data_IF_923273507711
#
_entry.id   IF_923273507711
#
_cell.length_a   1.000
_cell.length_b   1.000
_cell.length_c   1.000
_cell.angle_alpha   90.00
_cell.angle_beta   90.00
_cell.angle_gamma   90.00
#
_symmetry.space_group_name_H-M   'P 1'
#
loop_
_entity.id
_entity.type
_entity.pdbx_description
1 polymer ?
#
# COMPACT_ATOMS: atom_id res chain seq x y z
N UNK A 1 28.57 -23.43 -2.81
CA UNK A 1 28.23 -22.99 -4.22
C UNK A 1 28.39 -21.97 -4.03
N UNK A 2 28.89 -21.26 -4.80
CA UNK A 2 28.56 -19.65 -5.25
C UNK A 2 28.11 -19.12 -6.67
N UNK A 3 27.37 -18.02 -6.56
CA UNK A 3 26.73 -17.45 -7.52
C UNK A 3 27.26 -16.07 -8.09
N UNK A 4 27.13 -15.89 -9.36
CA UNK A 4 27.42 -14.68 -10.20
C UNK A 4 25.99 -13.66 -9.70
N UNK A 5 26.17 -12.36 -9.59
CA UNK A 5 24.55 -12.05 -9.55
C UNK A 5 25.14 -10.60 -9.64
N UNK A 6 24.08 -9.56 -10.35
CA UNK A 6 23.77 -8.38 -10.79
C UNK A 6 22.80 -7.78 -10.31
N UNK A 7 23.13 -6.50 -9.28
CA UNK A 7 22.39 -5.51 -9.03
C UNK A 7 21.19 -4.78 -9.90
N UNK A 8 19.87 -4.56 -10.15
CA UNK A 8 19.14 -3.61 -11.60
C UNK A 8 18.19 -3.01 -10.32
N UNK A 9 18.13 -2.02 -10.85
CA UNK A 9 16.42 -0.67 -10.21
C UNK A 9 16.18 -0.17 -11.22
N UNK A 10 15.00 0.50 -10.57
CA UNK A 10 14.12 1.23 -12.01
C UNK A 10 14.43 2.63 -11.17
N UNK A 11 14.90 2.21 -9.88
CA UNK A 11 14.55 3.89 -8.90
C UNK A 11 15.65 4.18 -9.19
N UNK A 12 16.02 5.72 -9.90
CA UNK A 12 17.14 6.27 -10.21
C UNK A 12 18.05 6.53 -8.50
N UNK A 13 17.12 6.92 -7.56
CA UNK A 13 17.61 7.84 -6.21
C UNK A 13 18.59 6.45 -5.42
N UNK A 14 18.37 5.70 -5.93
CA UNK A 14 18.89 4.11 -5.77
C UNK A 14 19.94 3.30 -6.06
N UNK A 15 20.68 3.83 -7.17
CA UNK A 15 21.53 3.41 -8.40
C UNK A 15 22.73 2.96 -7.60
N UNK A 16 22.69 1.52 -7.99
CA UNK A 16 24.37 1.29 -7.88
C UNK A 16 25.12 0.90 -9.06
N UNK A 17 26.34 0.50 -8.71
CA UNK A 17 27.47 0.59 -10.10
C UNK A 17 27.05 -1.05 -10.78
N UNK A 18 26.94 -0.64 -12.08
CA UNK A 18 27.05 -2.07 -12.84
C UNK A 18 28.17 -2.70 -12.33
N UNK A 19 28.06 -4.05 -11.44
CA UNK A 19 29.33 -4.71 -10.55
C UNK A 19 28.57 -5.73 -10.57
N UNK A 20 29.08 -7.01 -10.64
CA UNK A 20 29.35 -8.52 -10.54
C UNK A 20 29.66 -8.80 -9.28
N UNK A 21 28.59 -9.27 -8.47
CA UNK A 21 29.25 -9.94 -7.75
C UNK A 21 28.99 -11.30 -7.13
N UNK A 22 29.56 -11.69 -6.45
CA UNK A 22 29.77 -13.38 -5.94
C UNK A 22 29.24 -13.24 -4.91
N UNK A 23 28.48 -14.48 -4.66
CA UNK A 23 27.53 -14.65 -3.48
C UNK A 23 27.20 -16.09 -3.03
N UNK A 24 27.24 -16.54 -2.20
CA UNK A 24 26.73 -17.64 -1.38
C UNK A 24 25.21 -18.30 -2.35
N UNK A 25 24.88 -19.63 -2.49
CA UNK A 25 23.81 -19.96 -2.75
C UNK A 25 22.75 -19.80 -1.79
N UNK A 26 22.95 -20.11 -0.50
CA UNK A 26 22.19 -20.04 0.55
C UNK A 26 21.78 -18.54 1.27
N UNK A 27 21.99 -17.44 0.24
CA UNK A 27 21.92 -16.06 0.33
C UNK A 27 20.06 -16.12 0.51
N UNK A 28 19.99 -14.85 1.90
CA UNK A 28 18.93 -14.84 1.77
C UNK A 28 18.27 -13.50 1.84
N UNK A 29 17.15 -12.91 1.58
CA UNK A 29 16.75 -11.76 1.18
C UNK A 29 17.60 -10.21 2.33
N UNK A 30 17.52 -10.59 3.76
CA UNK A 30 17.97 -10.08 4.83
C UNK A 30 19.15 -9.77 4.14
N UNK A 31 19.88 -10.67 3.82
CA UNK A 31 21.33 -10.83 3.64
C UNK A 31 21.77 -10.04 2.24
N UNK A 32 21.18 -10.21 1.14
CA UNK A 32 21.04 -9.06 -0.12
C UNK A 32 20.69 -7.68 0.59
N UNK A 33 19.95 -7.46 1.50
CA UNK A 33 19.61 -6.23 1.92
C UNK A 33 20.69 -5.04 2.34
N UNK A 34 21.60 -6.18 3.50
CA UNK A 34 23.06 -5.70 3.73
C UNK A 34 23.92 -6.08 3.11
N UNK A 35 23.75 -6.56 1.45
CA UNK A 35 25.24 -6.34 0.65
C UNK A 35 24.73 -4.76 0.09
N UNK A 36 23.50 -4.97 -0.76
CA UNK A 36 22.80 -3.52 -0.99
C UNK A 36 22.72 -2.39 -0.37
N UNK A 37 22.66 -2.50 0.84
CA UNK A 37 22.88 -1.12 2.26
C UNK A 37 24.00 -0.95 2.44
N UNK A 38 25.12 -2.26 2.21
CA UNK A 38 26.83 -1.88 2.04
C UNK A 38 27.12 -0.77 0.27
N UNK A 39 26.50 -1.11 -0.42
CA UNK A 39 26.64 -0.31 -1.55
C UNK A 39 26.43 0.73 -1.94
N UNK A 40 25.04 1.42 -1.28
CA UNK A 40 24.35 2.38 -1.26
C UNK A 40 24.91 3.42 -0.28
N UNK A 41 26.11 2.78 1.12
CA UNK A 41 26.66 4.18 1.60
C UNK A 41 27.23 4.53 1.04
N UNK A 42 27.82 4.65 -0.39
CA UNK A 42 28.60 5.37 -0.49
C UNK A 42 27.84 6.93 -1.52
N UNK A 43 26.92 6.63 -1.84
CA UNK A 43 26.02 7.46 -2.66
C UNK A 43 24.48 7.84 -1.49
N UNK A 44 24.34 7.37 -0.29
CA UNK A 44 22.97 7.79 0.35
C UNK A 44 23.39 7.88 1.76
N UNK A 45 23.35 9.30 2.23
CA UNK A 45 23.44 9.06 3.98
C UNK A 45 22.82 8.24 4.74
N UNK A 46 23.51 7.62 5.77
CA UNK A 46 23.35 6.67 6.38
C UNK A 46 21.94 6.65 7.72
N UNK A 47 21.84 7.74 7.78
CA UNK A 47 20.43 7.75 8.43
C UNK A 47 19.42 7.80 7.52
N UNK A 48 19.28 7.67 6.14
CA UNK A 48 18.10 7.30 5.59
C UNK A 48 18.07 6.02 5.22
N UNK A 49 19.59 5.50 4.52
CA UNK A 49 19.55 3.80 4.44
C UNK A 49 18.89 2.98 6.09
N UNK A 50 19.23 3.11 6.79
CA UNK A 50 19.06 2.13 7.74
C UNK A 50 17.25 2.38 7.96
N UNK A 51 16.42 3.63 7.76
CA UNK A 51 15.25 3.50 7.72
C UNK A 51 14.40 2.64 6.25
N UNK A 52 15.55 2.45 5.83
CA UNK A 52 14.97 1.58 3.96
C UNK A 52 14.83 0.09 4.49
N UNK A 53 13.80 -0.63 4.12
CA UNK A 53 13.80 -2.11 3.44
C UNK A 53 13.63 -2.34 2.19
N UNK A 54 14.17 -3.32 1.99
CA UNK A 54 14.15 -3.53 0.06
C UNK A 54 13.84 -5.01 0.20
N UNK A 55 13.07 -4.92 -0.95
CA UNK A 55 12.31 -6.31 -1.59
C UNK A 55 13.31 -6.80 -2.86
N UNK A 56 13.49 -7.88 -3.23
CA UNK A 56 14.37 -8.30 -4.51
C UNK A 56 13.44 -9.29 -5.07
N UNK A 57 13.69 -9.11 -6.53
CA UNK A 57 13.01 -9.96 -7.85
C UNK A 57 13.99 -10.98 -8.29
N UNK A 58 13.77 -12.21 -8.82
CA UNK A 58 14.40 -12.51 -9.28
C UNK A 58 13.41 -12.88 -10.57
N UNK A 59 13.87 -13.32 -11.71
CA UNK A 59 13.07 -13.63 -12.89
C UNK A 59 11.10 -13.03 -12.90
N UNK A 60 11.34 -11.32 -12.85
CA UNK A 60 10.04 -10.70 -12.35
C UNK A 60 9.30 -11.79 -11.57
N UNK A 61 9.73 -12.58 -10.20
CA UNK A 61 8.80 -12.76 -9.47
C UNK A 61 10.33 -12.15 -7.85
N UNK A 62 9.37 -12.42 -7.28
CA UNK A 62 9.40 -11.46 -5.58
C UNK A 62 10.16 -13.27 -4.84
N UNK A 63 11.34 -12.99 -4.47
CA UNK A 63 12.55 -13.92 -3.55
C UNK A 63 11.79 -14.36 -2.20
N UNK A 64 11.46 -15.04 -1.58
CA UNK A 64 10.51 -15.26 -0.53
C UNK A 64 11.17 -16.72 0.17
N UNK A 65 12.38 -17.18 -0.27
CA UNK A 65 12.85 -18.12 0.52
C UNK A 65 14.48 -17.83 0.07
N UNK A 66 15.79 -18.83 -0.01
CA UNK A 66 16.80 -18.83 -0.27
C UNK A 66 17.05 -18.61 -1.82
N UNK A 67 18.10 -18.01 -2.16
CA UNK A 67 18.29 -17.67 -3.66
C UNK A 67 18.66 -18.84 -4.63
N UNK A 68 18.76 -19.88 -3.85
CA UNK A 68 19.02 -21.65 -4.61
C UNK A 68 17.58 -22.03 -4.95
N UNK A 69 17.16 -22.01 -4.01
CA UNK A 69 15.30 -22.63 -4.14
C UNK A 69 14.62 -21.88 -5.19
N UNK A 70 14.54 -20.49 -5.04
CA UNK A 70 14.29 -19.82 -5.97
C UNK A 70 14.37 -19.98 -7.42
N UNK A 71 15.49 -19.95 -7.35
CA UNK A 71 16.46 -20.31 -9.10
C UNK A 71 16.06 -21.68 -9.35
N UNK A 72 16.52 -22.87 -8.55
CA UNK A 72 15.79 -24.10 -9.02
C UNK A 72 14.02 -24.49 -9.08
N UNK A 73 13.53 -23.57 -8.43
CA UNK A 73 11.58 -23.69 -9.00
C UNK A 73 12.07 -23.30 -10.71
N UNK A 74 12.97 -22.34 -11.25
CA UNK A 74 13.00 -22.04 -12.63
C UNK A 74 13.59 -23.20 -13.09
N UNK A 75 14.47 -23.27 -12.89
CA UNK A 75 15.86 -24.01 -14.24
C UNK A 75 17.19 -24.17 -13.00
N UNK A 76 17.83 -25.24 -12.39
CA UNK A 76 18.34 -25.25 -12.18
C UNK A 76 20.31 -25.19 -12.83
N UNK A 77 19.74 -25.09 -14.22
CA UNK A 77 20.98 -24.70 -15.17
C UNK A 77 21.88 -23.28 -14.90
N UNK A 78 20.75 -22.50 -14.44
CA UNK A 78 20.91 -20.98 -14.31
C UNK A 78 21.91 -20.60 -12.94
N UNK A 79 22.00 -21.65 -12.22
CA UNK A 79 23.03 -21.77 -11.12
C UNK A 79 24.36 -21.23 -11.87
N UNK A 80 24.94 -21.60 -13.17
CA UNK A 80 26.39 -21.38 -13.77
C UNK A 80 26.32 -19.76 -14.30
N UNK A 81 24.86 -19.14 -14.62
CA UNK A 81 25.01 -17.73 -15.34
C UNK A 81 24.98 -16.75 -14.09
N UNK A 82 24.95 -15.41 -14.86
CA UNK A 82 25.25 -13.94 -14.35
C UNK A 82 23.56 -14.18 -14.03
N UNK A 83 23.23 -13.98 -12.74
CA UNK A 83 21.64 -13.47 -12.33
C UNK A 83 21.66 -12.10 -11.77
N UNK A 84 20.65 -11.47 -12.98
CA UNK A 84 20.41 -9.89 -12.42
C UNK A 84 19.31 -10.22 -11.35
N UNK A 85 19.21 -9.42 -10.63
CA UNK A 85 18.33 -9.49 -9.34
C UNK A 85 18.16 -7.91 -8.93
N UNK A 86 16.62 -7.30 -9.95
CA UNK A 86 15.80 -6.04 -9.39
C UNK A 86 15.17 -5.87 -8.09
N UNK A 87 15.51 -4.88 -7.23
CA UNK A 87 15.45 -4.71 -6.32
C UNK A 87 14.62 -3.12 -6.22
N UNK A 88 13.49 -3.16 -4.98
CA UNK A 88 12.49 -2.05 -5.27
C UNK A 88 12.88 -1.59 -3.81
N UNK A 89 12.04 -0.74 -2.95
CA UNK A 89 11.72 -0.42 -1.64
C UNK A 89 10.60 -0.96 -1.06
N UNK A 90 10.52 -1.78 -0.16
CA UNK A 90 9.86 -2.24 0.64
C UNK A 90 8.97 -1.61 1.00
N UNK A 91 7.54 -1.97 0.18
CA UNK A 91 6.02 -0.85 1.54
C UNK A 91 6.06 -1.77 2.20
N UNK A 92 5.42 -0.65 3.76
CA UNK A 92 5.22 -2.37 4.51
C UNK A 92 3.86 -1.95 4.74
N UNK A 93 3.00 -3.45 4.27
CA UNK A 93 1.60 -2.92 4.12
C UNK A 93 0.58 -2.38 5.31
N UNK A 94 -0.03 -1.81 4.85
CA UNK A 94 -1.35 -0.76 5.25
C UNK A 94 -1.62 -1.81 6.84
N UNK A 95 -0.92 -1.32 8.22
CA UNK A 95 -1.68 -1.94 9.52
C UNK A 95 -3.22 -1.31 10.07
N UNK A 96 -3.60 -1.87 10.37
CA UNK A 96 -5.21 -1.67 11.20
C UNK A 96 -4.78 -0.45 12.05
N UNK A 97 -4.87 1.01 12.18
CA UNK A 97 -4.04 2.11 13.10
C UNK A 97 -5.99 2.11 14.09
N UNK A 98 -6.89 2.37 13.41
CA UNK A 98 -8.11 2.43 14.63
C UNK A 98 -9.71 1.98 14.00
N UNK A 99 -10.76 2.08 14.16
CA UNK A 99 -11.87 1.80 13.91
C UNK A 99 -13.15 2.58 14.47
N UNK A 100 -13.89 3.11 13.46
CA UNK A 100 -15.19 3.88 13.66
C UNK A 100 -16.15 2.98 14.44
N UNK A 101 -16.85 2.93 15.31
CA UNK A 101 -17.53 1.93 16.13
C UNK A 101 -19.60 2.19 15.93
N UNK A 102 -20.04 1.24 15.19
CA UNK A 102 -21.01 1.57 14.63
C UNK A 102 -22.07 0.53 14.90
N UNK A 103 -23.22 0.68 15.77
CA UNK A 103 -24.31 -0.42 16.14
C UNK A 103 -24.91 -1.74 15.32
N UNK A 104 -24.65 -0.97 14.00
CA UNK A 104 -25.60 -1.44 12.55
C UNK A 104 -24.42 -1.96 11.40
N UNK A 105 -24.66 -2.46 10.51
CA UNK A 105 -24.21 -2.75 9.69
C UNK A 105 -23.69 -1.51 8.56
N UNK A 106 -22.33 -1.60 8.47
CA UNK A 106 -21.66 -0.70 7.28
C UNK A 106 -22.30 -1.47 5.72
N UNK A 107 -22.34 -0.67 4.84
CA UNK A 107 -23.07 -0.99 3.75
C UNK A 107 -21.96 -0.35 3.08
N UNK A 108 -21.49 0.70 3.06
CA UNK A 108 -20.15 1.69 1.84
C UNK A 108 -19.81 3.03 2.91
N UNK A 109 -18.53 2.93 2.25
CA UNK A 109 -17.63 4.18 3.20
C UNK A 109 -17.33 4.84 2.55
N UNK A 110 -16.69 6.35 2.50
CA UNK A 110 -16.03 7.04 1.83
C UNK A 110 -15.65 8.23 2.71
N UNK A 111 -14.15 8.58 2.27
CA UNK A 111 -13.23 9.09 3.21
C UNK A 111 -12.59 10.37 1.87
N UNK A 112 -12.77 11.22 2.31
CA UNK A 112 -12.45 12.60 1.68
C UNK A 112 -11.42 13.88 2.35
N UNK A 113 -10.64 13.83 2.36
CA UNK A 113 -9.46 14.72 3.42
C UNK A 113 -9.40 14.73 4.97
N UNK A 114 -10.64 15.60 5.06
CA UNK A 114 -11.13 15.78 6.78
C UNK A 114 -12.38 15.03 6.75
N UNK A 115 -13.16 14.47 6.15
CA UNK A 115 -14.83 13.93 6.42
C UNK A 115 -14.56 12.27 5.82
N UNK A 116 -15.50 11.42 6.76
CA UNK A 116 -15.83 10.03 6.74
C UNK A 116 -17.40 10.03 6.17
N UNK A 117 -17.96 9.86 5.15
CA UNK A 117 -19.54 8.88 4.83
C UNK A 117 -19.27 7.81 5.37
N UNK A 118 -20.55 7.40 6.16
CA UNK A 118 -20.50 5.92 6.19
C UNK A 118 -22.31 5.67 6.11
N UNK A 119 -22.31 4.56 5.35
CA UNK A 119 -23.92 4.38 4.94
C UNK A 119 -23.89 2.98 6.03
N UNK A 120 -25.17 3.29 6.02
CA UNK A 120 -25.99 1.83 7.40
C UNK A 120 -26.64 1.59 7.20
N UNK A 121 -27.17 0.14 7.09
CA UNK A 121 -28.41 -0.30 7.28
C UNK A 121 -29.56 -0.11 7.88
N UNK A 122 -28.92 1.18 9.02
CA UNK A 122 -30.41 2.16 9.82
C UNK A 122 -30.91 3.23 9.05
N UNK A 123 -30.71 3.29 7.59
CA UNK A 123 -31.06 3.82 6.89
C UNK A 123 -30.85 5.34 6.84
N UNK A 124 -29.58 5.47 7.64
CA UNK A 124 -28.84 6.91 7.68
C UNK A 124 -27.68 7.02 6.74
N UNK A 125 -27.08 7.93 6.48
CA UNK A 125 -25.72 8.71 6.01
C UNK A 125 -24.63 9.09 7.16
N UNK A 126 -23.60 8.53 7.88
CA UNK A 126 -23.09 9.07 9.19
C UNK A 126 -21.97 9.51 8.69
N UNK A 127 -22.15 11.04 9.11
CA UNK A 127 -20.74 11.78 8.83
C UNK A 127 -19.83 11.96 10.20
N UNK A 128 -18.48 11.19 9.78
CA UNK A 128 -17.46 11.28 10.97
C UNK A 128 -15.97 12.34 10.40
N UNK A 129 -14.90 12.91 11.21
CA UNK A 129 -14.59 14.05 11.05
C UNK A 129 -13.25 12.99 11.25
N UNK A 130 -11.96 13.44 10.60
CA UNK A 130 -10.40 12.21 11.04
C UNK A 130 -9.99 12.40 12.47
N UNK A 131 -10.58 13.14 13.20
CA UNK A 131 -10.73 13.28 14.68
C UNK A 131 -11.70 11.78 15.38
N UNK A 132 -12.07 11.43 13.73
CA UNK A 132 -13.01 10.23 14.51
C UNK A 132 -14.12 10.41 15.33
N UNK A 133 -14.92 11.78 15.73
CA UNK A 133 -15.76 12.14 15.61
C UNK A 133 -16.75 11.88 14.67
N UNK A 134 -18.21 11.32 15.67
CA UNK A 134 -19.16 11.16 14.48
C UNK A 134 -20.15 12.87 14.42
N UNK A 135 -20.00 13.20 14.00
CA UNK A 135 -20.08 14.78 13.24
C UNK A 135 -22.08 14.68 13.32
N UNK A 136 -22.24 13.79 12.58
CA UNK A 136 -23.98 14.18 11.90
C UNK A 136 -24.66 12.58 11.92
N UNK A 137 -25.80 12.41 11.80
CA UNK A 137 -26.61 11.31 11.09
C UNK A 137 -27.30 12.15 10.31
N UNK A 138 -27.50 11.61 9.36
CA UNK A 138 -28.45 12.40 8.28
C UNK A 138 -30.02 11.48 7.46
N UNK A 139 -30.78 12.11 7.95
CA UNK A 139 -31.90 11.06 8.47
C UNK A 139 -32.39 11.80 7.07
N UNK A 140 -33.08 10.50 6.23
CA UNK A 140 -33.37 11.05 4.74
C UNK A 140 -34.25 9.94 4.00
N UNK A 141 -33.35 8.35 3.75
CA UNK A 141 -34.14 7.48 3.19
C UNK A 141 -34.79 6.60 3.72
N UNK A 142 -35.75 6.00 3.21
CA UNK A 142 -36.60 5.16 3.51
C UNK A 142 -36.42 3.67 3.67
N UNK A 143 -35.29 3.28 3.14
CA UNK A 143 -34.48 2.25 3.13
C UNK A 143 -33.00 2.33 3.27
N UNK A 144 -32.20 1.20 3.31
CA UNK A 144 -30.99 0.95 4.00
C UNK A 144 -30.25 1.58 2.56
N UNK A 145 -29.31 2.41 2.59
CA UNK A 145 -28.36 2.91 2.19
C UNK A 145 -27.33 2.02 1.87
N UNK A 146 -27.15 2.46 0.13
CA UNK A 146 -25.83 0.74 -0.06
C UNK A 146 -24.82 1.61 -1.18
N UNK A 147 -24.74 2.85 -1.61
CA UNK A 147 -23.64 3.60 -2.07
C UNK A 147 -23.83 4.79 -1.62
N UNK A 148 -22.60 5.45 -1.27
CA UNK A 148 -21.76 6.57 -1.21
C UNK A 148 -21.01 7.11 -2.54
N UNK A 149 -21.22 8.55 -2.88
CA UNK A 149 -19.97 9.25 -3.39
C UNK A 149 -20.11 10.51 -3.55
N UNK A 150 -19.48 10.88 -2.79
CA UNK A 150 -18.45 12.35 -2.82
C UNK A 150 -18.66 13.11 -4.40
N UNK A 151 -19.09 14.09 -5.13
CA UNK A 151 -19.21 15.09 -6.13
C UNK A 151 -18.29 15.96 -6.19
N UNK A 152 -18.54 16.98 -4.98
CA UNK A 152 -17.38 18.27 -5.03
C UNK A 152 -17.04 18.86 -3.26
N UNK A 153 -15.91 18.98 -3.59
CA UNK A 153 -15.50 19.30 -2.00
C UNK A 153 -14.43 20.06 -1.82
N UNK A 154 -14.53 21.53 -1.95
CA UNK A 154 -13.44 23.09 -1.48
C UNK A 154 -14.18 23.94 -0.56
N UNK A 155 -12.86 23.98 0.11
CA UNK A 155 -13.17 25.09 1.43
C UNK A 155 -13.88 24.77 2.16
N UNK A 156 -14.21 23.50 2.60
CA UNK A 156 -14.93 23.02 3.52
C UNK A 156 -16.26 22.53 3.37
N UNK A 157 -16.91 22.98 1.82
CA UNK A 157 -18.06 22.45 1.56
C UNK A 157 -17.70 21.31 0.62
N UNK A 158 -18.82 20.75 1.29
CA UNK A 158 -18.53 18.93 0.67
C UNK A 158 -20.19 18.90 0.09
N UNK A 159 -20.11 18.29 -1.68
CA UNK A 159 -21.79 17.91 -2.06
C UNK A 159 -21.63 16.60 -2.32
N UNK A 160 -22.55 14.94 -1.79
CA UNK A 160 -21.87 14.24 -2.21
C UNK A 160 -23.67 13.28 -2.48
N UNK A 161 -23.35 12.30 -2.70
CA UNK A 161 -24.70 11.34 -3.03
C UNK A 161 -24.87 10.57 -2.08
N UNK A 162 -26.25 9.74 -1.86
CA UNK A 162 -26.27 8.34 -1.59
C UNK A 162 -27.26 7.65 -2.74
N UNK A 163 -27.14 6.44 -2.47
CA UNK A 163 -28.58 5.46 -3.26
C UNK A 163 -28.94 4.23 -2.14
N UNK A 164 -30.07 4.63 -1.76
CA UNK A 164 -30.52 3.57 -1.50
C UNK A 164 -31.39 2.03 -1.74
N UNK A 165 -31.89 1.06 -1.24
CA UNK A 165 -33.40 0.18 -1.99
C UNK A 165 -34.43 1.44 -2.03
N UNK A 166 -34.78 2.48 -1.82
CA UNK A 166 -35.81 2.82 -1.76
C UNK A 166 -35.99 3.94 -3.52
N UNK A 167 -35.50 3.30 -4.56
CA UNK A 167 -35.53 3.73 -5.60
C UNK A 167 -35.43 5.66 -5.90
N UNK A 168 -34.75 5.94 -4.48
CA UNK A 168 -34.16 7.65 -4.45
C UNK A 168 -33.19 7.73 -4.76
N UNK A 169 -32.20 8.96 -5.04
CA UNK A 169 -31.09 8.89 -4.63
C UNK A 169 -30.76 10.75 -4.21
N UNK A 170 -30.54 10.88 -2.87
CA UNK A 170 -30.16 12.20 -2.12
C UNK A 170 -29.10 12.83 -2.60
N UNK A 171 -29.18 14.14 -2.99
CA UNK A 171 -28.03 15.20 -2.91
C UNK A 171 -28.06 15.80 -1.89
N UNK A 172 -26.75 15.74 -1.49
CA UNK A 172 -26.74 16.26 0.34
C UNK A 172 -25.58 17.63 0.11
N UNK A 173 -25.95 18.86 0.50
CA UNK A 173 -24.70 19.68 0.61
C UNK A 173 -24.35 19.71 2.33
N UNK A 174 -23.24 19.78 2.40
CA UNK A 174 -22.89 20.29 4.04
C UNK A 174 -21.56 21.08 3.82
N UNK A 175 -22.08 21.63 4.99
CA UNK A 175 -20.87 23.05 4.98
C UNK A 175 -20.44 22.86 6.35
N UNK A 176 -19.05 22.76 6.60
CA UNK A 176 -18.20 23.30 7.80
C UNK A 176 -18.15 24.41 8.67
N UNK A 177 -18.59 25.75 7.83
CA UNK A 177 -18.66 26.74 8.19
C UNK A 177 -19.45 27.00 9.12
#
# INVERSE_FOLDING_TARGET
MSLQIKFITKLQKFSVPDTTLVIPCSTTNSQLDAILKGLLQRTVSSNVLSKLLFDFLCFNKLIRSSLEEHIKEKDESLLETIIEIEYIEKFQGPQPEDALIHDIWILDCQALSDSILVASYDTKVHLWNNQREHIASLPGHAAPVRSLAFIYSDEGEHEFISGPHDQTILIWKYDQN
#
